data_IF_792955742760
#
_entry.id   IF_792955742760
#
_cell.length_a   1.000
_cell.length_b   1.000
_cell.length_c   1.000
_cell.angle_alpha   90.00
_cell.angle_beta   90.00
_cell.angle_gamma   90.00
#
_symmetry.space_group_name_H-M   'P 1'
#
loop_
_entity.id
_entity.type
_entity.pdbx_description
1 polymer ?
#
# COMPACT_ATOMS: atom_id res chain seq x y z
N UNK A 1 24.63 -15.59 -5.23
CA UNK A 1 25.70 -15.18 -4.56
C UNK A 1 25.88 -15.34 -3.10
N UNK A 2 26.80 -16.14 -2.33
CA UNK A 2 26.69 -16.49 -1.13
C UNK A 2 27.03 -15.34 -0.31
N UNK A 3 26.07 -14.97 0.53
CA UNK A 3 26.24 -14.12 1.51
C UNK A 3 27.00 -14.48 2.58
N UNK A 4 28.18 -13.37 2.96
CA UNK A 4 29.28 -13.94 4.16
C UNK A 4 28.13 -13.90 5.23
N UNK A 5 28.34 -15.14 5.91
CA UNK A 5 28.15 -15.55 7.65
C UNK A 5 28.55 -14.96 8.57
N UNK A 6 28.04 -13.75 9.08
CA UNK A 6 28.46 -13.23 10.34
C UNK A 6 27.85 -14.02 11.46
N UNK A 7 28.80 -14.31 12.91
CA UNK A 7 28.90 -15.05 13.79
C UNK A 7 28.60 -14.32 15.30
N UNK A 8 27.90 -14.34 16.22
CA UNK A 8 27.81 -14.02 17.70
C UNK A 8 27.96 -14.88 18.83
N UNK A 9 28.86 -14.96 19.27
CA UNK A 9 29.07 -15.73 20.36
C UNK A 9 28.04 -15.54 21.34
N UNK A 10 27.16 -16.90 21.54
CA UNK A 10 26.41 -16.72 22.78
C UNK A 10 27.07 -18.08 23.67
N UNK A 11 27.63 -17.96 24.86
CA UNK A 11 28.18 -18.40 25.86
C UNK A 11 29.15 -19.06 24.88
N UNK A 12 29.19 -20.69 24.76
CA UNK A 12 30.25 -21.27 24.62
C UNK A 12 30.09 -21.84 22.71
N UNK A 13 28.79 -21.09 22.28
CA UNK A 13 28.35 -21.52 20.66
C UNK A 13 28.64 -19.90 19.52
N UNK A 14 28.13 -20.43 18.71
CA UNK A 14 28.66 -18.85 17.94
C UNK A 14 27.63 -19.73 16.87
N UNK A 15 26.53 -18.68 16.77
CA UNK A 15 25.27 -18.42 16.19
C UNK A 15 25.48 -17.43 15.16
N UNK A 16 24.93 -17.98 13.56
CA UNK A 16 24.10 -16.85 12.49
C UNK A 16 23.86 -15.65 13.08
N UNK A 17 24.50 -14.47 12.85
CA UNK A 17 23.62 -13.48 12.76
C UNK A 17 23.25 -12.95 11.44
N UNK A 18 22.09 -13.23 11.59
CA UNK A 18 20.92 -13.59 9.87
C UNK A 18 19.67 -12.77 10.32
N UNK A 19 19.95 -11.40 9.61
CA UNK A 19 19.58 -10.03 9.95
C UNK A 19 18.51 -10.22 8.36
N UNK A 20 17.55 -9.87 8.74
CA UNK A 20 16.26 -9.54 7.71
C UNK A 20 16.98 -7.43 7.55
N UNK A 21 16.45 -7.76 5.88
CA UNK A 21 16.51 -6.06 5.74
C UNK A 21 15.80 -5.96 6.43
N UNK A 22 15.96 -4.72 7.17
CA UNK A 22 14.56 -3.53 8.44
C UNK A 22 13.52 -2.86 6.98
N UNK A 23 12.75 -2.98 7.25
CA UNK A 23 11.39 -2.00 6.30
C UNK A 23 11.34 -0.81 7.63
N UNK A 24 11.19 0.61 7.34
CA UNK A 24 10.78 0.77 8.42
C UNK A 24 9.80 1.76 7.95
N UNK A 25 9.33 1.44 6.56
CA UNK A 25 8.09 2.65 6.62
C UNK A 25 6.64 2.27 6.72
N UNK A 26 5.77 2.96 6.63
CA UNK A 26 4.27 1.67 7.40
C UNK A 26 3.65 1.40 6.58
N UNK A 27 3.42 0.11 6.48
CA UNK A 27 2.52 -0.73 5.30
C UNK A 27 1.10 -0.04 5.28
N UNK A 28 0.85 1.10 6.04
CA UNK A 28 -0.56 1.59 5.78
C UNK A 28 -1.85 0.89 5.56
N UNK A 29 -2.98 1.56 5.32
CA UNK A 29 -4.07 0.89 4.75
C UNK A 29 -4.21 -0.22 3.58
N UNK A 30 -3.94 0.17 2.95
CA UNK A 30 -3.74 -0.05 1.51
C UNK A 30 -3.03 -1.84 1.57
N UNK A 31 -1.11 -1.56 1.95
CA UNK A 31 -0.76 -2.29 2.07
C UNK A 31 -1.07 -3.45 3.05
N UNK A 32 -1.81 -3.04 3.88
CA UNK A 32 -2.59 -4.43 5.08
C UNK A 32 -4.08 -4.89 4.17
N UNK A 33 -4.97 -4.48 3.50
CA UNK A 33 -5.72 -5.10 2.80
C UNK A 33 -5.45 -5.94 1.53
N UNK A 34 -4.15 -5.59 0.95
CA UNK A 34 -3.65 -6.67 -0.33
C UNK A 34 -3.17 -8.01 0.56
N UNK A 35 -2.14 -7.41 1.41
CA UNK A 35 -1.82 -8.46 2.08
C UNK A 35 -2.55 -9.20 2.87
N UNK A 36 -3.92 -8.99 3.45
CA UNK A 36 -4.89 -9.91 3.32
C UNK A 36 -5.71 -10.14 2.24
N UNK A 37 -5.69 -10.03 0.90
CA UNK A 37 -6.27 -10.44 0.05
C UNK A 37 -5.09 -11.64 -0.73
N UNK A 38 -4.12 -11.12 -0.80
CA UNK A 38 -2.61 -12.33 -1.18
C UNK A 38 -2.59 -13.14 -0.52
N UNK A 39 -3.03 -13.43 0.63
CA UNK A 39 -2.64 -14.18 2.03
C UNK A 39 -3.70 -15.61 1.23
N UNK A 40 -5.83 -14.68 1.06
CA UNK A 40 -6.64 -15.47 0.82
C UNK A 40 -6.29 -16.17 -0.37
N UNK A 41 -6.13 -15.12 -1.27
CA UNK A 41 -6.59 -15.32 -3.17
C UNK A 41 -5.63 -16.29 -3.88
N UNK A 42 -4.47 -15.46 -3.05
CA UNK A 42 -2.65 -16.26 -3.73
C UNK A 42 -1.94 -16.50 -2.72
N UNK A 43 -2.23 -17.62 -2.03
CA UNK A 43 -1.18 -18.31 -0.95
C UNK A 43 0.66 -18.53 -1.47
N UNK A 44 0.21 -18.69 -2.68
CA UNK A 44 1.57 -18.88 -3.55
C UNK A 44 2.56 -17.80 -3.17
N UNK A 45 2.13 -16.66 -3.99
CA UNK A 45 2.95 -15.70 -4.39
C UNK A 45 2.95 -14.79 -2.70
N UNK A 46 1.84 -15.14 -1.81
CA UNK A 46 2.23 -14.29 -0.30
C UNK A 46 3.69 -15.10 0.36
N UNK A 47 4.04 -16.52 0.09
CA UNK A 47 4.90 -17.40 0.67
C UNK A 47 5.89 -16.93 -0.01
N UNK A 48 6.34 -16.74 -1.06
CA UNK A 48 7.11 -16.96 -2.13
C UNK A 48 7.76 -14.66 -1.98
N UNK A 49 7.01 -14.33 -0.95
CA UNK A 49 7.29 -13.00 -0.70
C UNK A 49 8.06 -13.11 0.79
N UNK A 50 7.14 -14.01 1.52
CA UNK A 50 7.76 -14.15 2.99
C UNK A 50 9.32 -14.87 2.93
N UNK A 51 9.39 -15.70 1.78
CA UNK A 51 10.79 -16.72 1.80
C UNK A 51 11.71 -15.96 1.31
N UNK A 52 11.50 -14.62 0.21
CA UNK A 52 12.70 -13.57 0.17
C UNK A 52 13.07 -13.08 1.01
N UNK A 53 12.11 -12.54 2.05
CA UNK A 53 12.16 -11.38 2.79
C UNK A 53 11.78 -10.57 2.72
N UNK A 54 11.19 -10.14 1.64
CA UNK A 54 10.65 -8.68 0.71
C UNK A 54 9.06 -8.62 0.94
N UNK A 55 8.17 -9.20 1.44
CA UNK A 55 7.19 -9.15 2.16
C UNK A 55 6.65 -7.41 2.39
N UNK A 56 7.58 -7.53 3.33
CA UNK A 56 7.30 -5.45 3.97
C UNK A 56 7.53 -4.63 2.87
N UNK A 57 8.38 -4.67 2.46
CA UNK A 57 8.93 -4.03 1.46
C UNK A 57 8.16 -3.71 0.65
N UNK A 58 7.53 -4.70 -0.34
CA UNK A 58 6.67 -4.75 -1.24
C UNK A 58 5.01 -4.14 -1.10
N UNK A 59 4.74 -4.60 0.19
CA UNK A 59 3.58 -3.90 1.11
C UNK A 59 3.66 -2.39 1.34
N UNK A 60 4.53 -2.04 1.81
CA UNK A 60 4.90 -0.57 1.99
C UNK A 60 5.05 0.22 0.68
N UNK A 61 5.97 -0.77 -0.20
CA UNK A 61 5.54 0.18 -2.16
C UNK A 61 4.33 0.49 -2.68
N UNK A 62 3.75 -0.52 -2.36
CA UNK A 62 2.23 -0.78 -2.68
C UNK A 62 1.09 0.15 -2.19
N UNK A 63 1.40 0.34 -0.83
CA UNK A 63 0.71 1.80 -0.15
C UNK A 63 0.98 2.55 -0.51
N UNK A 64 2.03 3.27 -0.74
CA UNK A 64 2.68 4.74 -1.44
C UNK A 64 2.61 4.40 -3.04
N UNK A 65 2.39 3.92 -3.82
CA UNK A 65 1.58 3.58 -4.37
C UNK A 65 0.21 3.94 -4.60
N UNK A 66 -0.72 3.16 -4.07
CA UNK A 66 -2.09 3.27 -3.88
C UNK A 66 -2.57 4.61 -3.26
N UNK A 67 -1.60 5.57 -2.43
CA UNK A 67 -1.66 6.33 -1.83
C UNK A 67 -1.54 7.35 -3.09
N UNK A 68 -0.63 7.51 -4.05
CA UNK A 68 -0.38 8.46 -4.66
C UNK A 68 -1.61 8.46 -5.99
N UNK A 69 -1.63 7.33 -6.38
CA UNK A 69 -2.70 6.92 -7.39
C UNK A 69 -4.05 7.82 -6.89
N UNK A 70 -4.31 7.47 -5.57
CA UNK A 70 -5.65 7.86 -5.13
C UNK A 70 -5.56 9.55 -5.15
N UNK A 71 -4.87 10.48 -4.68
CA UNK A 71 -4.58 11.60 -4.70
C UNK A 71 -4.41 11.93 -5.84
N UNK A 72 -3.58 11.25 -7.40
CA UNK A 72 -4.03 11.73 -8.41
C UNK A 72 -5.42 11.91 -9.22
N UNK A 73 -6.00 10.54 -8.90
CA UNK A 73 -7.49 10.70 -9.18
C UNK A 73 -8.70 11.69 -8.57
N UNK A 74 -8.41 11.93 -7.35
CA UNK A 74 -9.21 13.03 -6.33
C UNK A 74 -8.77 14.39 -7.36
N UNK A 75 -7.71 14.36 -7.67
CA UNK A 75 -7.48 16.01 -8.30
C UNK A 75 -7.60 16.26 -9.86
N UNK A 76 -7.45 15.10 -10.90
CA UNK A 76 -8.30 14.58 -11.68
C UNK A 76 -9.92 15.27 -11.90
N UNK A 77 -10.49 14.18 -10.74
CA UNK A 77 -11.96 14.33 -10.33
C UNK A 77 -12.49 15.94 -10.08
N UNK A 78 -11.92 16.00 -9.39
CA UNK A 78 -12.06 17.88 -8.67
C UNK A 78 -11.91 18.74 -9.89
N UNK A 79 -11.05 18.33 -10.77
CA UNK A 79 -10.88 19.68 -12.23
C UNK A 79 -11.62 19.02 -13.11
N UNK A 80 -12.84 18.21 -13.35
CA UNK A 80 -13.17 17.48 -13.86
C UNK A 80 -15.31 17.96 -13.39
N UNK A 81 -14.87 18.28 -12.51
CA UNK A 81 -16.12 18.42 -11.66
C UNK A 81 -16.36 20.19 -11.20
N UNK A 82 -15.21 20.41 -11.72
CA UNK A 82 -15.13 22.31 -10.85
C UNK A 82 -15.34 22.03 -9.39
N UNK A 83 -15.11 21.25 -8.54
CA UNK A 83 -14.96 21.57 -7.22
C UNK A 83 -13.58 21.83 -6.37
N UNK A 84 -13.95 23.30 -6.17
CA UNK A 84 -13.36 24.37 -6.13
C UNK A 84 -13.07 25.10 -4.70
N UNK A 85 -12.14 25.26 -3.98
CA UNK A 85 -12.32 25.48 -2.31
C UNK A 85 -12.61 26.37 -2.43
N UNK A 86 -12.98 27.37 -3.56
CA UNK A 86 -13.88 28.82 -3.52
C UNK A 86 -15.08 28.32 -3.03
N UNK A 87 -15.45 27.11 -3.00
CA UNK A 87 -16.97 26.54 -2.95
C UNK A 87 -17.09 26.32 -1.42
N UNK A 88 -16.26 26.37 -0.55
CA UNK A 88 -16.34 26.23 1.06
C UNK A 88 -16.37 27.53 1.25
N UNK A 89 -16.39 28.36 0.93
CA UNK A 89 -16.92 29.99 1.56
C UNK A 89 -18.67 30.50 1.21
N UNK A 90 -18.76 29.84 -0.07
CA UNK A 90 -20.45 30.03 -0.57
C UNK A 90 -21.16 28.96 -0.25
N UNK A 91 -20.53 27.91 0.07
CA UNK A 91 -21.61 26.63 -0.28
C UNK A 91 -21.05 25.33 0.07
N UNK A 92 -20.43 25.52 1.59
CA UNK A 92 -19.83 24.33 1.90
C UNK A 92 -20.51 22.55 2.22
N UNK A 93 -21.72 22.67 2.37
CA UNK A 93 -22.26 21.34 2.26
C UNK A 93 -22.58 20.79 1.06
N UNK A 94 -21.74 21.43 -0.04
CA UNK A 94 -22.45 21.31 -1.31
C UNK A 94 -21.02 20.82 -1.74
N UNK A 95 -19.68 21.81 -1.07
CA UNK A 95 -18.39 21.24 -1.56
C UNK A 95 -18.28 19.82 -0.58
N UNK A 96 -18.45 19.70 0.63
CA UNK A 96 -18.27 18.21 1.37
C UNK A 96 -18.79 17.19 0.81
N UNK A 97 -19.86 17.17 0.40
CA UNK A 97 -21.13 16.43 -0.93
C UNK A 97 -19.88 15.35 -2.06
N UNK A 98 -19.48 16.64 -2.89
CA UNK A 98 -18.89 16.57 -3.62
C UNK A 98 -17.19 15.78 -3.57
N UNK A 99 -16.80 16.55 -2.35
CA UNK A 99 -15.58 16.16 -2.22
C UNK A 99 -15.54 14.89 -1.47
N UNK A 100 -16.96 14.20 -0.83
CA UNK A 100 -16.77 12.52 -0.34
C UNK A 100 -17.20 11.90 -1.50
N UNK A 101 -17.94 12.07 -2.94
CA UNK A 101 -18.33 11.78 -3.51
C UNK A 101 -17.08 11.21 -4.61
N UNK A 102 -16.45 12.11 -4.33
CA UNK A 102 -15.09 11.94 -5.62
C UNK A 102 -13.97 10.99 -4.50
N UNK A 103 -13.82 11.47 -3.20
CA UNK A 103 -12.98 10.47 -2.87
C UNK A 103 -13.43 8.74 -2.61
N UNK A 104 -14.81 9.02 -2.39
CA UNK A 104 -15.32 7.28 -2.43
C UNK A 104 -15.06 6.58 -4.14
N UNK A 105 -15.65 7.52 -4.71
CA UNK A 105 -14.91 6.79 -6.21
C UNK A 105 -13.66 6.64 -6.75
N UNK A 106 -12.85 7.58 -5.68
CA UNK A 106 -11.42 7.10 -6.47
C UNK A 106 -10.84 6.12 -5.39
N UNK A 107 -11.51 5.90 -4.22
CA UNK A 107 -10.72 4.51 -3.50
C UNK A 107 -11.55 3.13 -3.84
N UNK A 108 -12.74 3.31 -4.76
CA UNK A 108 -12.72 2.05 -5.20
C UNK A 108 -12.29 1.75 -6.58
N UNK A 109 -11.78 3.07 -7.47
CA UNK A 109 -11.22 2.70 -8.60
C UNK A 109 -9.37 1.79 -7.97
N UNK A 110 -9.15 2.44 -6.61
CA UNK A 110 -7.81 2.02 -6.21
C UNK A 110 -8.03 0.78 -5.79
N UNK A 111 -8.79 -0.02 -5.02
CA UNK A 111 -9.11 -1.28 -4.39
C UNK A 111 -9.29 -2.09 -5.76
N UNK A 112 -9.99 -1.66 -6.98
CA UNK A 112 -10.07 -2.35 -7.99
C UNK A 112 -8.86 -2.72 -8.94
N UNK A 113 -7.96 -1.58 -9.23
CA UNK A 113 -6.63 -1.77 -9.90
C UNK A 113 -5.46 -2.38 -9.22
N UNK A 114 -5.38 -2.16 -7.78
CA UNK A 114 -3.66 -2.00 -7.23
C UNK A 114 -4.23 -2.91 -5.96
N UNK A 115 -5.39 -3.58 -5.38
CA UNK A 115 -5.46 -4.18 -4.31
C UNK A 115 -6.15 -5.59 -4.19
N UNK A 116 -7.47 -5.60 -5.22
CA UNK A 116 -7.74 -6.72 -5.75
C UNK A 116 -7.67 -7.62 -6.53
N UNK A 117 -6.89 -7.32 -7.79
CA UNK A 117 -6.34 -7.27 -8.87
C UNK A 117 -7.70 -7.88 -9.90
N UNK A 118 -8.80 -6.72 -9.59
CA UNK A 118 -9.67 -7.72 -10.45
C UNK A 118 -9.47 -7.17 -12.28
N UNK A 119 -8.98 -6.68 -12.43
CA UNK A 119 -8.91 -6.45 -14.03
C UNK A 119 -7.10 -7.05 -14.79
N UNK A 120 -6.75 -8.12 -13.89
CA UNK A 120 -5.44 -8.79 -14.62
C UNK A 120 -6.43 -9.88 -15.15
N UNK A 121 -7.26 -9.60 -15.85
CA UNK A 121 -8.32 -10.78 -16.31
C UNK A 121 -8.18 -10.85 -18.45
#
# INVERSE_FOLDING_TARGET
MMQELNYIRCGDYYIPDIRLPKETRPVGRWGRMHRDYIKEHNPIRFNDLCLSGEVWTYLADLNEQAQSRLELIIEQMKASEGVTEGMKQHNQMTWVRAMNSIRNRAEEIVLREMIYEEDAV
#
